data_IF_934392554816
#
_entry.id   IF_934392554816
#
_cell.length_a   1.000
_cell.length_b   1.000
_cell.length_c   1.000
_cell.angle_alpha   90.00
_cell.angle_beta   90.00
_cell.angle_gamma   90.00
#
_symmetry.space_group_name_H-M   'P 1'
#
loop_
_entity.id
_entity.type
_entity.pdbx_description
1 polymer ?
#
# COMPACT_ATOMS: atom_id res chain seq x y z
N UNK A 1 -24.13 0.22 37.50
CA UNK A 1 -24.17 -0.24 36.52
C UNK A 1 -23.24 0.26 35.29
N UNK A 2 -22.44 1.55 35.90
CA UNK A 2 -22.24 2.63 34.57
C UNK A 2 -20.71 2.04 34.39
N UNK A 3 -20.12 1.80 35.29
CA UNK A 3 -18.96 1.62 35.29
C UNK A 3 -18.53 0.66 34.23
N UNK A 4 -19.09 -0.35 33.51
CA UNK A 4 -18.92 -1.94 33.04
C UNK A 4 -18.86 -0.93 31.22
N UNK A 5 -19.93 0.09 31.31
CA UNK A 5 -19.94 0.61 29.43
C UNK A 5 -18.73 1.82 29.40
N UNK A 6 -18.65 2.29 30.57
CA UNK A 6 -16.97 3.12 30.13
C UNK A 6 -15.90 2.04 30.05
N UNK A 7 -15.58 1.06 30.47
CA UNK A 7 -14.58 0.31 30.24
C UNK A 7 -14.64 -1.04 28.67
N UNK A 8 -16.07 -0.84 28.66
CA UNK A 8 -16.30 -1.39 27.22
C UNK A 8 -15.58 -0.47 26.20
N UNK A 9 -16.50 1.07 26.33
CA UNK A 9 -16.32 1.96 25.26
C UNK A 9 -14.81 2.25 24.96
N UNK A 10 -14.19 2.13 26.26
CA UNK A 10 -12.53 2.72 26.17
C UNK A 10 -11.97 1.52 25.46
N UNK A 11 -12.40 0.18 25.72
CA UNK A 11 -11.55 -1.09 25.18
C UNK A 11 -11.53 -0.89 23.41
N UNK A 12 -13.05 -0.26 23.31
CA UNK A 12 -13.42 -0.53 22.01
C UNK A 12 -12.75 0.61 21.02
N UNK A 13 -12.63 1.86 21.65
CA UNK A 13 -11.91 2.98 21.34
C UNK A 13 -10.39 2.62 20.89
N UNK A 14 -9.94 1.79 22.40
CA UNK A 14 -8.52 1.30 21.82
C UNK A 14 -8.29 0.11 20.73
N UNK A 15 -9.06 -0.69 20.81
CA UNK A 15 -9.31 -1.32 20.25
C UNK A 15 -9.63 -1.62 18.41
N UNK A 16 -10.09 0.06 18.35
CA UNK A 16 -10.27 0.76 16.83
C UNK A 16 -9.58 1.80 16.56
N UNK A 17 -8.56 2.54 17.58
CA UNK A 17 -7.15 3.18 17.18
C UNK A 17 -6.44 2.22 17.28
N UNK A 18 -6.21 1.00 17.46
CA UNK A 18 -4.94 -0.24 17.03
C UNK A 18 -5.51 -0.81 15.51
N UNK A 19 -7.01 -0.88 15.18
CA UNK A 19 -7.42 -1.36 14.21
C UNK A 19 -6.75 -0.64 12.90
N UNK A 20 -7.39 0.51 13.48
CA UNK A 20 -7.29 1.74 12.24
C UNK A 20 -5.54 2.07 12.35
N UNK A 21 -4.93 2.46 12.93
CA UNK A 21 -3.24 3.07 12.81
C UNK A 21 -2.22 1.80 12.57
N UNK A 22 -2.75 0.72 12.59
CA UNK A 22 -1.86 -0.51 11.67
C UNK A 22 -1.89 -0.34 10.12
N UNK A 23 -2.89 0.29 9.91
CA UNK A 23 -3.02 0.34 8.00
C UNK A 23 -2.06 1.67 7.52
N UNK A 24 -2.73 2.36 8.45
CA UNK A 24 -2.25 3.97 8.31
C UNK A 24 -0.06 4.02 8.32
N UNK A 25 0.29 3.26 9.38
CA UNK A 25 1.55 3.30 9.35
C UNK A 25 2.53 2.20 8.41
N UNK A 26 1.83 1.50 7.43
CA UNK A 26 2.59 0.40 6.47
C UNK A 26 2.18 1.78 5.20
N UNK A 27 1.50 2.56 4.93
CA UNK A 27 1.61 3.55 3.60
C UNK A 27 2.75 4.26 4.00
N UNK A 28 2.53 4.94 5.06
CA UNK A 28 3.60 5.71 5.28
C UNK A 28 4.96 5.18 5.15
N UNK A 29 5.52 4.21 5.66
CA UNK A 29 6.64 3.33 5.78
C UNK A 29 6.83 3.45 4.41
N UNK A 30 5.57 2.84 3.50
CA UNK A 30 5.95 2.41 2.17
C UNK A 30 6.71 4.23 1.49
N UNK A 31 5.80 5.16 1.76
CA UNK A 31 6.44 6.60 1.52
C UNK A 31 7.76 6.55 1.50
N UNK A 32 7.99 6.54 3.28
CA UNK A 32 9.65 6.40 3.53
C UNK A 32 10.26 5.97 2.98
N UNK A 33 10.35 4.40 2.27
CA UNK A 33 10.99 3.67 1.62
C UNK A 33 11.29 4.38 0.24
N UNK A 34 10.39 5.02 -0.10
CA UNK A 34 10.43 5.37 -1.63
C UNK A 34 11.44 6.49 -2.12
N UNK A 35 11.02 7.26 -0.73
CA UNK A 35 11.66 8.70 -0.61
C UNK A 35 12.78 8.73 -0.75
N UNK A 36 13.36 7.39 -0.10
CA UNK A 36 14.84 6.95 0.37
C UNK A 36 15.64 6.18 -1.09
N UNK A 37 14.72 5.71 -1.46
CA UNK A 37 14.92 5.14 -2.97
C UNK A 37 15.09 6.41 -3.84
N UNK A 38 14.32 7.44 -4.33
CA UNK A 38 14.42 8.68 -4.89
C UNK A 38 16.22 9.06 -4.75
N UNK A 39 16.13 9.31 -3.09
CA UNK A 39 17.56 10.18 -2.84
C UNK A 39 18.73 9.02 -3.24
N UNK A 40 18.94 8.00 -3.37
CA UNK A 40 19.54 7.25 -3.67
C UNK A 40 20.00 7.66 -5.54
N UNK A 41 18.90 7.27 -5.78
CA UNK A 41 18.72 7.58 -7.20
C UNK A 41 19.17 8.54 -7.84
N UNK A 42 18.87 9.07 -7.25
CA UNK A 42 19.39 11.08 -7.41
C UNK A 42 20.57 11.30 -7.33
N UNK A 43 21.79 10.76 -6.49
CA UNK A 43 23.14 10.95 -6.21
C UNK A 43 23.77 9.53 -5.53
N UNK A 44 23.59 8.59 -6.83
CA UNK A 44 24.47 7.38 -6.60
C UNK A 44 25.84 7.26 -6.39
N UNK A 45 26.25 6.50 -5.19
CA UNK A 45 27.35 6.72 -4.53
C UNK A 45 27.60 4.82 -4.41
N UNK A 46 28.68 4.91 -4.62
CA UNK A 46 29.69 3.21 -4.31
C UNK A 46 29.36 2.87 -3.43
N UNK A 47 28.88 3.59 -1.86
CA UNK A 47 28.72 2.70 -0.58
C UNK A 47 27.65 2.26 -0.37
N UNK A 48 26.72 2.95 -1.27
CA UNK A 48 25.35 2.40 -1.29
C UNK A 48 24.54 1.60 -2.06
N UNK A 49 25.89 1.30 -3.36
CA UNK A 49 25.53 0.32 -4.10
C UNK A 49 24.82 -0.50 -4.20
N UNK A 50 24.87 -1.63 -2.91
CA UNK A 50 23.88 -2.96 -2.32
C UNK A 50 22.69 -2.14 -1.24
N UNK A 51 22.84 -1.40 -0.87
CA UNK A 51 22.10 -0.49 0.02
C UNK A 51 20.83 -0.03 -0.92
N UNK A 52 20.67 0.28 -1.69
CA UNK A 52 19.57 0.63 -3.16
C UNK A 52 19.02 -0.48 -3.63
N UNK A 53 19.26 -1.85 -3.88
CA UNK A 53 19.05 -2.75 -3.84
C UNK A 53 18.03 -3.15 -2.87
N UNK A 54 18.66 -3.43 -1.62
CA UNK A 54 18.11 -3.70 -0.25
C UNK A 54 16.90 -2.83 0.21
N UNK A 55 17.09 -1.65 -0.07
CA UNK A 55 15.40 -0.76 -0.20
C UNK A 55 14.55 -0.87 -1.53
N UNK A 56 14.37 -1.39 -2.76
CA UNK A 56 14.01 -1.63 -3.66
C UNK A 56 13.19 -2.57 -3.45
N UNK A 57 14.11 -4.00 -2.62
CA UNK A 57 13.47 -5.32 -2.51
C UNK A 57 12.67 -5.23 -1.41
N UNK A 58 12.80 -4.41 -0.16
CA UNK A 58 12.07 -3.78 1.06
C UNK A 58 11.09 -3.44 0.74
N UNK A 59 10.78 -2.32 -0.43
CA UNK A 59 9.87 -1.68 -1.16
C UNK A 59 8.81 -2.41 -1.59
N UNK A 60 8.84 -3.83 -2.46
CA UNK A 60 8.33 -4.58 -3.29
C UNK A 60 7.70 -5.28 -2.15
N UNK A 61 8.49 -5.86 -0.88
CA UNK A 61 7.81 -6.76 0.11
C UNK A 61 6.62 -5.86 0.66
N UNK A 62 7.03 -4.76 1.10
CA UNK A 62 6.15 -3.68 1.46
C UNK A 62 4.54 -4.04 0.64
N UNK A 63 4.83 -3.18 -0.30
CA UNK A 63 3.48 -3.39 -1.25
C UNK A 63 3.26 -4.37 -1.98
N UNK A 64 3.73 -5.94 -1.95
CA UNK A 64 2.98 -6.88 -1.78
C UNK A 64 2.39 -7.25 -0.71
N UNK A 65 2.84 -7.17 0.43
CA UNK A 65 1.88 -7.11 1.83
C UNK A 65 0.79 -6.40 1.92
N UNK A 66 0.59 -4.81 1.25
CA UNK A 66 -0.37 -4.30 1.12
C UNK A 66 -1.08 -4.67 0.38
N UNK A 67 -1.11 -5.39 -1.01
CA UNK A 67 -2.21 -5.92 -1.58
C UNK A 67 -2.65 -7.02 -0.90
N UNK A 68 -1.78 -7.83 -0.40
CA UNK A 68 -2.60 -9.29 0.60
C UNK A 68 -3.60 -8.82 1.85
N UNK A 69 -3.54 -7.53 2.11
CA UNK A 69 -3.86 -6.90 3.41
C UNK A 69 -5.30 -6.18 2.32
N UNK A 70 -5.26 -5.59 1.21
CA UNK A 70 -6.62 -5.74 0.32
C UNK A 70 -7.12 -6.48 -0.09
N UNK A 71 -6.74 -7.38 -0.11
CA UNK A 71 -7.56 -8.54 -0.38
C UNK A 71 -8.56 -9.25 0.47
N UNK A 72 -8.43 -8.76 1.59
CA UNK A 72 -9.30 -9.06 2.83
C UNK A 72 -10.31 -7.84 3.12
N UNK A 73 -10.20 -7.14 2.45
CA UNK A 73 -11.75 -6.26 2.52
C UNK A 73 -12.10 -5.06 3.38
N UNK A 74 -10.70 -4.82 3.82
CA UNK A 74 -11.09 -4.09 5.21
C UNK A 74 -11.68 -2.61 5.09
N UNK A 75 -12.69 -2.18 5.24
CA UNK A 75 -13.30 -0.88 4.70
C UNK A 75 -12.21 0.14 4.99
N UNK A 76 -11.67 0.89 6.24
CA UNK A 76 -11.03 1.37 6.66
C UNK A 76 -9.49 1.88 5.79
N UNK A 77 -8.96 0.34 5.50
CA UNK A 77 -7.80 0.19 5.23
C UNK A 77 -8.28 1.11 3.46
N UNK A 78 -8.92 0.51 2.46
CA UNK A 78 -9.49 0.83 1.25
C UNK A 78 -9.16 2.57 1.01
N UNK A 79 -10.15 3.28 2.00
CA UNK A 79 -9.87 4.42 2.29
C UNK A 79 -8.54 5.11 2.37
N UNK A 80 -7.61 4.87 2.94
CA UNK A 80 -6.58 4.38 2.66
C UNK A 80 -5.30 4.45 2.11
N UNK A 81 -5.54 3.32 0.74
CA UNK A 81 -5.21 2.70 -0.02
C UNK A 81 -5.43 3.98 -1.06
N UNK A 82 -6.87 4.21 -1.43
CA UNK A 82 -7.20 5.97 -2.17
C UNK A 82 -6.68 6.85 -1.81
N UNK A 83 -6.52 7.28 -0.65
CA UNK A 83 -5.61 8.12 -0.56
C UNK A 83 -4.30 8.30 -1.29
N UNK A 84 -3.54 7.34 -1.29
CA UNK A 84 -2.37 7.18 -1.67
C UNK A 84 -2.01 6.75 -3.41
N UNK A 85 -3.39 6.67 -4.02
CA UNK A 85 -3.21 6.64 -5.10
C UNK A 85 -3.93 7.89 -5.94
N UNK A 86 -4.74 8.75 -4.87
CA UNK A 86 -4.79 10.11 -5.26
C UNK A 86 -3.54 11.19 -5.01
N UNK A 87 -2.50 10.67 -4.46
CA UNK A 87 -1.16 11.30 -4.36
C UNK A 87 -0.31 11.01 -5.53
N UNK A 88 -0.75 10.00 -6.49
CA UNK A 88 0.28 9.86 -7.77
C UNK A 88 1.14 8.69 -7.83
N UNK A 89 1.13 7.70 -6.49
CA UNK A 89 1.68 6.44 -6.42
C UNK A 89 2.98 6.78 -6.29
N UNK A 90 3.70 5.89 -6.47
CA UNK A 90 5.69 5.61 -6.03
C UNK A 90 6.03 6.42 -6.95
N UNK A 91 6.81 7.50 -6.34
CA UNK A 91 7.45 8.66 -6.95
C UNK A 91 8.85 7.82 -7.43
N UNK A 92 9.39 6.99 -6.90
CA UNK A 92 10.57 6.16 -7.55
C UNK A 92 10.01 5.43 -8.86
N UNK A 93 8.79 5.02 -9.10
CA UNK A 93 8.53 5.03 -10.62
C UNK A 93 8.56 5.81 -11.27
N UNK A 94 7.87 6.44 -10.94
CA UNK A 94 7.77 7.90 -12.29
C UNK A 94 8.71 8.76 -12.90
N UNK A 95 9.75 9.02 -12.47
CA UNK A 95 11.16 8.76 -13.02
C UNK A 95 11.98 8.58 -13.99
N UNK A 96 12.60 8.55 -15.39
CA UNK A 96 13.38 8.04 -15.98
C UNK A 96 14.36 7.81 -15.39
N UNK A 97 14.47 6.72 -15.54
CA UNK A 97 15.84 6.10 -15.36
C UNK A 97 17.24 6.23 -16.27
N UNK A 98 18.47 6.79 -15.80
CA UNK A 98 19.28 6.73 -16.68
C UNK A 98 20.24 5.99 -16.17
N UNK A 99 20.59 5.07 -16.78
CA UNK A 99 21.56 3.13 -16.31
C UNK A 99 22.68 3.85 -16.16
N UNK A 100 23.36 4.44 -17.17
CA UNK A 100 24.30 4.67 -17.47
C UNK A 100 25.16 5.66 -16.07
N UNK A 101 24.22 6.73 -15.84
CA UNK A 101 24.35 7.38 -14.93
C UNK A 101 24.35 6.51 -13.46
N UNK A 102 23.55 5.18 -13.42
CA UNK A 102 23.77 4.71 -11.92
C UNK A 102 24.19 3.80 -12.08
N UNK A 103 25.07 3.29 -13.05
CA UNK A 103 26.07 2.43 -13.43
C UNK A 103 27.52 3.02 -12.94
N UNK A 104 27.38 3.98 -13.38
CA UNK A 104 28.91 4.78 -13.12
C UNK A 104 28.74 4.72 -11.57
N UNK A 105 27.73 6.08 -11.00
CA UNK A 105 27.70 6.43 -9.75
C UNK A 105 27.61 5.33 -8.58
N UNK A 106 26.99 4.33 -8.96
CA UNK A 106 27.23 3.28 -7.93
C UNK A 106 28.72 2.02 -8.32
N UNK A 107 29.20 2.43 -9.30
CA UNK A 107 30.02 1.36 -9.36
C UNK A 107 29.68 -0.27 -9.78
N UNK A 108 28.95 -0.14 -10.41
CA UNK A 108 28.11 -1.58 -11.03
C UNK A 108 28.60 -2.07 -12.06
N UNK A 109 28.58 -3.71 -11.71
CA UNK A 109 28.52 -4.71 -12.83
C UNK A 109 27.29 -4.88 -14.01
N UNK A 110 27.96 -4.72 -15.39
CA UNK A 110 26.27 -5.37 -16.01
C UNK A 110 25.52 -6.21 -14.79
N UNK A 111 25.87 -7.01 -14.23
CA UNK A 111 25.28 -8.09 -13.39
C UNK A 111 24.38 -7.44 -12.10
N UNK A 112 24.82 -6.51 -12.05
CA UNK A 112 24.62 -5.71 -10.67
C UNK A 112 22.95 -4.54 -11.05
N UNK A 113 23.34 -3.88 -12.60
CA UNK A 113 22.78 -3.30 -13.18
C UNK A 113 21.51 -4.20 -13.62
N UNK A 114 21.52 -5.11 -14.61
CA UNK A 114 20.44 -6.22 -14.49
C UNK A 114 19.74 -6.72 -13.02
N UNK A 115 20.44 -7.14 -12.44
CA UNK A 115 19.75 -7.21 -11.19
C UNK A 115 18.75 -6.06 -10.16
N UNK A 116 19.33 -5.04 -10.09
CA UNK A 116 18.53 -3.93 -10.43
C UNK A 116 17.66 -3.28 -11.21
N UNK A 117 17.61 -3.47 -12.56
CA UNK A 117 16.57 -3.63 -13.49
C UNK A 117 15.33 -4.93 -13.68
N UNK A 118 15.46 -5.92 -12.59
CA UNK A 118 14.71 -6.99 -12.51
C UNK A 118 13.46 -6.11 -11.27
N UNK A 119 14.37 -5.79 -9.92
CA UNK A 119 13.64 -5.54 -8.96
C UNK A 119 12.83 -4.41 -8.85
N UNK A 120 13.28 -3.49 -10.57
CA UNK A 120 12.76 -2.42 -10.50
C UNK A 120 11.85 -2.86 -11.55
N UNK A 121 11.24 -3.53 -12.74
CA UNK A 121 10.29 -4.47 -13.04
C UNK A 121 9.47 -4.85 -11.94
N UNK A 122 10.02 -5.44 -10.68
CA UNK A 122 8.81 -6.22 -9.76
C UNK A 122 8.19 -5.27 -9.54
N UNK A 123 8.94 -3.93 -8.93
CA UNK A 123 7.90 -2.74 -8.26
C UNK A 123 6.85 -2.02 -9.16
N UNK A 124 6.90 -1.98 -10.73
CA UNK A 124 5.94 -1.88 -11.60
C UNK A 124 4.81 -2.62 -11.80
N UNK A 125 5.41 -4.29 -11.44
CA UNK A 125 4.17 -5.45 -11.87
C UNK A 125 3.34 -5.18 -10.70
N UNK A 126 4.12 -5.14 -9.63
CA UNK A 126 3.59 -4.80 -8.15
C UNK A 126 2.12 -3.90 -7.84
N UNK A 127 2.98 -2.55 -8.15
CA UNK A 127 1.92 -1.15 -8.47
C UNK A 127 1.15 -1.77 -9.20
N UNK A 128 1.13 -2.28 -10.80
CA UNK A 128 -0.22 -2.26 -11.36
C UNK A 128 -1.28 -3.49 -10.80
N UNK A 129 -0.25 -4.66 -9.82
CA UNK A 129 -1.29 -5.26 -9.07
C UNK A 129 -1.98 -4.86 -8.09
N UNK A 130 -1.55 -3.79 -7.32
CA UNK A 130 -2.06 -2.96 -6.44
C UNK A 130 -3.28 -2.32 -7.04
N UNK A 131 -2.94 -1.28 -8.32
CA UNK A 131 -4.47 -0.93 -8.27
C UNK A 131 -5.61 -1.82 -8.95
N UNK A 132 -4.63 -2.97 -10.03
CA UNK A 132 -6.38 -4.00 -9.95
C UNK A 132 -6.72 -4.59 -8.96
N UNK A 133 -6.27 -4.52 -7.95
CA UNK A 133 -6.89 -5.69 -6.72
C UNK A 133 -7.69 -4.53 -6.25
N UNK A 134 -7.17 -2.92 -6.11
CA UNK A 134 -8.04 -1.66 -5.48
C UNK A 134 -9.42 -1.48 -5.89
N UNK A 135 -8.70 -1.65 -7.15
CA UNK A 135 -10.45 -1.67 -8.67
C UNK A 135 -11.37 -2.67 -8.41
N UNK A 136 -10.58 -4.13 -8.26
CA UNK A 136 -11.68 -5.40 -8.11
C UNK A 136 -11.85 -4.92 -6.77
N UNK A 137 -11.68 -4.97 -5.23
CA UNK A 137 -12.30 -4.98 -4.06
C UNK A 137 -13.60 -3.89 -4.22
N UNK A 138 -13.03 -2.49 -4.81
CA UNK A 138 -13.58 -1.35 -4.33
C UNK A 138 -15.34 -2.12 -5.32
N UNK A 139 -15.33 -2.62 -6.61
CA UNK A 139 -16.11 -3.02 -6.93
C UNK A 139 -17.08 -3.90 -6.27
N UNK A 140 -16.51 -5.00 -6.04
CA UNK A 140 -17.29 -6.27 -4.94
C UNK A 140 -17.77 -4.97 -3.90
N UNK A 141 -17.13 -4.02 -2.85
CA UNK A 141 -17.54 -3.30 -1.88
C UNK A 141 -18.59 -2.48 -2.27
N UNK A 142 -19.02 -2.28 -3.30
CA UNK A 142 -20.61 -1.21 -4.28
C UNK A 142 -21.27 -1.86 -4.22
N UNK A 143 -21.19 -3.39 -4.62
CA UNK A 143 -22.25 -4.08 -5.03
C UNK A 143 -22.40 -4.86 -3.68
N UNK A 144 -21.77 -5.41 -3.10
CA UNK A 144 -22.18 -5.87 -1.74
C UNK A 144 -23.38 -4.89 -0.48
N UNK A 145 -22.71 -3.33 -1.14
CA UNK A 145 -23.50 -2.48 0.08
C UNK A 145 -24.63 -2.42 -0.60
N UNK A 146 -24.81 -2.59 -2.42
CA UNK A 146 -25.81 -2.08 -2.47
C UNK A 146 -27.21 -3.76 -2.79
N UNK A 147 -26.45 -4.66 -2.67
CA UNK A 147 -27.20 -5.68 -2.34
C UNK A 147 -28.03 -5.80 -0.96
N UNK A 148 -27.29 -5.50 0.00
CA UNK A 148 -27.58 -5.10 1.49
C UNK A 148 -28.52 -4.16 1.74
N UNK A 149 -28.21 -2.91 1.19
CA UNK A 149 -29.17 -1.90 1.54
C UNK A 149 -30.42 -1.94 0.84
N UNK A 150 -30.89 -3.09 -0.17
CA UNK A 150 -32.12 -3.11 -0.54
C UNK A 150 -33.08 -4.24 0.69
N UNK A 151 -32.67 -4.97 1.43
CA UNK A 151 -33.07 -5.76 2.29
C UNK A 151 -33.44 -4.99 3.47
N UNK A 152 -34.26 -3.70 3.35
CA UNK A 152 -34.97 -3.43 4.84
C UNK A 152 -36.28 -2.35 4.52
N UNK A 153 -37.05 -2.62 3.85
CA UNK A 153 -38.14 -1.38 3.32
C UNK A 153 -39.27 -2.32 2.82
N UNK A 154 -39.38 -3.79 3.09
CA UNK A 154 -40.88 -4.35 2.55
C UNK A 154 -41.08 -5.49 3.66
N UNK A 155 -41.34 -5.71 4.91
CA UNK A 155 -41.62 -6.70 5.72
C UNK A 155 -42.47 -5.49 6.64
N UNK A 156 -43.25 -4.86 5.95
CA UNK A 156 -44.88 -5.01 6.90
C UNK A 156 -45.84 -5.52 5.93
N UNK A 157 -45.86 -6.89 6.55
CA UNK A 157 -47.46 -7.11 5.76
C UNK A 157 -48.28 -7.55 7.43
N UNK A 158 -48.99 -7.01 6.61
CA UNK A 158 -50.03 -6.79 7.35
C UNK A 158 -50.61 -7.70 8.30
N UNK A 159 -50.99 -7.65 9.41
CA UNK A 159 -51.70 -9.09 9.87
C UNK A 159 -53.06 -7.73 10.21
N UNK A 160 -54.08 -8.89 9.89
CA UNK A 160 -55.56 -8.25 9.82
C UNK A 160 -56.02 -9.97 9.99
#
# INVERSE_FOLDING_TARGET
MECSNVFVILFLVVYSLYTCCGSIDKLRFLETVDDRIIELLAKPKKRNAEFILDQIDLYNHCLFNIVEIMRLRTPDFLETCRSFIDTRGPACIQQPIDEQYLKQGFDWSDEKLYEFQLLFTQTFNLWDLFLETFMTVKVDYRTYVATEGTVSDEDHVKLR
#
